data_IF_847377494379
#
_entry.id   IF_847377494379
#
_cell.length_a   1.000
_cell.length_b   1.000
_cell.length_c   1.000
_cell.angle_alpha   90.00
_cell.angle_beta   90.00
_cell.angle_gamma   90.00
#
_symmetry.space_group_name_H-M   'P 1'
#
loop_
_entity.id
_entity.type
_entity.pdbx_description
1 polymer ?
#
# COMPACT_ATOMS: atom_id res chain seq x y z
N UNK A 1 6.62 -20.84 -8.20
CA UNK A 1 7.16 -19.11 -8.03
C UNK A 1 6.21 -18.20 -8.46
N UNK A 2 6.24 -17.08 -7.86
CA UNK A 2 5.35 -15.73 -7.66
C UNK A 2 5.88 -14.77 -8.48
N UNK A 3 4.80 -14.15 -8.98
CA UNK A 3 5.17 -12.32 -9.83
C UNK A 3 4.00 -11.73 -9.31
N UNK A 4 4.45 -10.48 -9.85
CA UNK A 4 3.64 -9.45 -9.36
C UNK A 4 3.22 -8.68 -10.63
N UNK A 5 1.90 -8.19 -10.48
CA UNK A 5 1.34 -7.64 -11.38
C UNK A 5 0.40 -6.37 -11.24
N UNK A 6 0.16 -5.93 -12.27
CA UNK A 6 -1.51 -5.06 -11.89
C UNK A 6 -2.51 -5.69 -11.92
N UNK A 7 -3.31 -5.21 -10.79
CA UNK A 7 -5.10 -6.19 -11.04
C UNK A 7 -5.40 -5.12 -12.22
N UNK A 8 -6.55 -6.38 -12.49
CA UNK A 8 -7.25 -5.90 -13.35
C UNK A 8 -8.75 -6.19 -13.29
N UNK A 9 -10.05 -5.99 -13.65
CA UNK A 9 -11.24 -6.35 -13.68
C UNK A 9 -11.33 -7.99 -13.29
N UNK A 10 -11.08 -8.64 -13.85
CA UNK A 10 -11.01 -10.12 -14.38
C UNK A 10 -10.43 -10.48 -13.00
N UNK A 11 -9.62 -9.85 -12.02
CA UNK A 11 -8.81 -10.04 -10.78
C UNK A 11 -9.68 -10.15 -9.75
N UNK A 12 -10.97 -9.73 -9.63
CA UNK A 12 -11.67 -8.60 -8.44
C UNK A 12 -11.98 -10.26 -7.57
N UNK A 13 -12.57 -11.32 -8.59
CA UNK A 13 -13.37 -12.39 -7.91
C UNK A 13 -12.34 -13.15 -6.91
N UNK A 14 -11.16 -13.14 -7.66
CA UNK A 14 -9.96 -13.99 -7.44
C UNK A 14 -9.09 -13.58 -6.03
N UNK A 15 -9.40 -12.10 -6.49
CA UNK A 15 -8.59 -11.35 -4.86
C UNK A 15 -9.39 -11.60 -3.43
N UNK A 16 -10.73 -11.56 -3.75
CA UNK A 16 -11.88 -11.76 -2.67
C UNK A 16 -11.62 -13.08 -2.31
N UNK A 17 -11.68 -14.48 -3.16
CA UNK A 17 -11.87 -15.36 -2.50
C UNK A 17 -10.57 -16.03 -2.16
N UNK A 18 -9.00 -15.63 -2.62
CA UNK A 18 -8.01 -15.91 -2.15
C UNK A 18 -7.44 -15.16 -1.23
N UNK A 19 -8.03 -14.06 -0.47
CA UNK A 19 -7.02 -12.64 0.67
C UNK A 19 -8.71 -12.89 1.45
N UNK A 20 -10.16 -13.07 1.11
CA UNK A 20 -11.20 -12.77 1.44
C UNK A 20 -11.41 -13.83 2.80
N UNK A 21 -10.95 -14.66 2.42
CA UNK A 21 -11.33 -16.16 3.09
C UNK A 21 -10.84 -16.14 4.21
N UNK A 22 -10.20 -14.97 5.48
CA UNK A 22 -10.01 -14.65 6.63
C UNK A 22 -11.32 -14.31 7.17
N UNK A 23 -11.89 -13.37 6.05
CA UNK A 23 -13.16 -12.20 6.50
C UNK A 23 -14.80 -12.75 6.60
N UNK A 24 -14.94 -12.39 7.82
CA UNK A 24 -16.16 -12.94 7.73
C UNK A 24 -17.39 -13.16 6.58
N UNK A 25 -18.62 -14.06 6.40
CA UNK A 25 -18.88 -13.67 4.88
C UNK A 25 -19.73 -12.09 4.20
N UNK A 26 -20.31 -11.60 5.58
CA UNK A 26 -20.44 -10.17 4.77
C UNK A 26 -19.57 -9.24 4.76
N UNK A 27 -18.04 -9.10 5.29
CA UNK A 27 -17.03 -8.64 4.81
C UNK A 27 -16.81 -9.22 3.42
N UNK A 28 -17.01 -9.89 2.47
CA UNK A 28 -16.33 -10.00 1.57
C UNK A 28 -16.95 -9.44 0.13
N UNK A 29 -18.44 -8.90 0.30
CA UNK A 29 -18.57 -7.87 -0.12
C UNK A 29 -18.00 -6.82 -0.35
N UNK A 30 -17.83 -6.25 0.63
CA UNK A 30 -17.10 -4.49 1.26
C UNK A 30 -15.22 -5.24 0.61
N UNK A 31 -15.05 -5.84 0.88
CA UNK A 31 -13.86 -6.01 -0.05
C UNK A 31 -13.40 -6.04 -1.73
N UNK A 32 -14.62 -6.50 -2.37
CA UNK A 32 -14.63 -6.61 -3.56
C UNK A 32 -15.19 -5.51 -3.86
N UNK A 33 -15.77 -4.17 -3.25
CA UNK A 33 -16.24 -2.98 -3.47
C UNK A 33 -15.04 -2.46 -3.65
N UNK A 34 -14.37 -2.36 -2.50
CA UNK A 34 -12.89 -1.52 -2.37
C UNK A 34 -11.86 -1.80 -3.30
N UNK A 35 -11.76 -3.36 -3.55
CA UNK A 35 -10.75 -3.82 -4.95
C UNK A 35 -11.04 -3.20 -5.78
N UNK A 36 -12.32 -3.00 -6.67
CA UNK A 36 -13.00 -2.58 -7.47
C UNK A 36 -13.00 -0.90 -7.61
N UNK A 37 -13.22 -0.14 -6.77
CA UNK A 37 -12.74 1.06 -6.76
C UNK A 37 -11.11 1.59 -6.97
N UNK A 38 -10.37 0.54 -6.25
CA UNK A 38 -8.51 0.49 -6.45
C UNK A 38 -8.51 0.21 -8.12
N UNK A 39 -8.88 -0.36 -8.76
CA UNK A 39 -8.84 -0.85 -10.35
C UNK A 39 -9.81 0.08 -11.04
N UNK A 40 -10.74 0.67 -10.92
CA UNK A 40 -11.35 1.12 -11.64
C UNK A 40 -11.19 2.58 -11.64
N UNK A 41 -10.46 3.45 -10.41
CA UNK A 41 -10.21 4.28 -10.50
C UNK A 41 -8.96 5.06 -11.22
N UNK A 42 -8.84 6.01 -11.74
CA UNK A 42 -7.19 6.07 -12.29
C UNK A 42 -6.70 7.03 -11.40
N UNK A 43 -6.50 7.54 -10.42
CA UNK A 43 -5.98 8.11 -9.37
C UNK A 43 -5.30 7.53 -8.83
N UNK A 44 -5.79 5.74 -8.57
CA UNK A 44 -5.24 5.02 -7.82
C UNK A 44 -5.01 3.68 -8.59
N UNK A 45 -4.55 2.31 -7.40
CA UNK A 45 -3.95 1.09 -8.07
C UNK A 45 -3.74 0.34 -7.01
N UNK A 46 -4.05 -0.99 -7.98
CA UNK A 46 -3.90 -2.00 -6.79
C UNK A 46 -2.69 -2.97 -7.61
N UNK A 47 -1.80 -3.81 -6.82
CA UNK A 47 -1.28 -4.77 -7.53
C UNK A 47 -1.55 -5.75 -6.62
N UNK A 48 -1.16 -7.12 -7.08
CA UNK A 48 -1.25 -8.47 -6.92
C UNK A 48 0.04 -9.43 -6.99
N UNK A 49 0.01 -10.21 -5.77
CA UNK A 49 1.07 -11.18 -5.95
C UNK A 49 0.69 -12.14 -5.99
N UNK A 50 0.73 -13.51 -7.45
CA UNK A 50 0.37 -14.50 -7.87
C UNK A 50 1.42 -15.58 -7.81
N UNK A 51 1.15 -16.84 -7.42
CA UNK A 51 1.35 -18.36 -7.44
C UNK A 51 0.67 -18.82 -8.30
N UNK A 52 1.15 -19.06 -9.28
CA UNK A 52 -0.19 -19.60 -10.45
C UNK A 52 -0.76 -19.01 -10.85
N UNK A 53 -2.06 -19.03 -9.96
CA UNK A 53 -3.33 -18.26 -10.67
C UNK A 53 -3.77 -17.76 -9.04
N UNK A 54 -3.14 -18.29 -8.07
CA UNK A 54 -3.92 -17.93 -6.84
C UNK A 54 -2.78 -16.82 -5.98
N UNK A 55 -4.10 -15.62 -5.79
CA UNK A 55 -3.62 -14.22 -5.06
C UNK A 55 -3.16 -14.51 -4.27
N UNK A 56 -1.72 -14.11 -3.62
CA UNK A 56 -1.44 -14.64 -2.33
C UNK A 56 -0.98 -13.13 -1.33
N UNK A 57 -1.23 -11.96 -2.06
CA UNK A 57 -0.58 -10.62 -1.78
C UNK A 57 -1.26 -9.74 -2.49
N UNK A 58 -1.36 -8.58 -1.82
CA UNK A 58 -1.66 -7.68 -2.70
C UNK A 58 -1.13 -6.45 -1.92
N UNK A 59 -1.38 -4.69 -3.00
CA UNK A 59 -1.14 -3.50 -2.18
C UNK A 59 -1.85 -2.85 -2.90
N UNK A 60 -1.96 -1.61 -2.38
CA UNK A 60 -3.06 -0.32 -2.85
C UNK A 60 -1.80 0.74 -2.77
N UNK A 61 -2.63 1.53 -3.81
CA UNK A 61 -1.99 2.85 -3.86
C UNK A 61 -2.82 3.86 -4.39
N UNK A 62 -2.42 5.02 -3.66
CA UNK A 62 -3.65 6.29 -3.99
C UNK A 62 -2.42 7.35 -4.52
N UNK A 63 -2.83 7.93 -5.93
CA UNK A 63 -1.82 9.53 -6.30
C UNK A 63 -2.65 10.83 -5.82
N UNK A 64 -1.81 11.19 -4.63
CA UNK A 64 -2.21 12.69 -3.93
C UNK A 64 -3.89 12.37 -3.15
N UNK A 65 -3.83 11.70 -2.13
CA UNK A 65 -5.02 11.48 -1.61
C UNK A 65 -5.50 12.73 -0.30
N UNK A 66 -6.83 12.90 -0.22
CA UNK A 66 -6.94 14.05 0.98
C UNK A 66 -5.83 13.25 2.50
N UNK A 67 -5.70 14.41 2.73
CA UNK A 67 -5.01 14.19 4.27
C UNK A 67 -5.61 14.43 4.84
N UNK A 68 -6.01 13.10 5.90
CA UNK A 68 -6.85 13.55 7.39
C UNK A 68 -6.40 13.35 8.63
N UNK A 69 -6.50 13.88 9.12
CA UNK A 69 -6.07 13.41 10.98
C UNK A 69 -5.54 14.81 11.66
N UNK A 70 -4.99 14.40 13.08
CA UNK A 70 -4.82 15.54 13.31
C UNK A 70 -2.53 15.50 12.83
N UNK A 71 -2.75 16.43 12.07
CA UNK A 71 -1.64 15.90 11.77
C UNK A 71 -0.66 17.59 12.18
N UNK A 72 0.35 17.77 12.23
CA UNK A 72 0.91 19.05 12.19
C UNK A 72 1.15 19.94 11.18
N UNK A 73 1.13 21.29 10.86
CA UNK A 73 1.11 21.77 9.33
C UNK A 73 1.92 21.68 8.61
N UNK A 74 3.89 21.20 9.68
CA UNK A 74 4.63 20.98 8.48
C UNK A 74 4.47 19.10 8.06
N UNK A 75 4.06 18.24 9.16
CA UNK A 75 3.93 17.74 7.88
C UNK A 75 2.51 17.18 7.07
N UNK A 76 1.72 17.99 7.31
CA UNK A 76 0.83 17.87 5.89
C UNK A 76 1.20 18.89 5.10
N UNK A 77 1.87 19.72 5.21
CA UNK A 77 2.62 20.32 4.13
C UNK A 77 4.00 19.42 3.27
N UNK A 78 4.20 18.54 4.25
CA UNK A 78 5.16 17.50 3.50
C UNK A 78 4.63 16.56 2.82
N UNK A 79 3.48 16.14 3.21
CA UNK A 79 2.61 15.15 2.62
C UNK A 79 2.14 15.62 1.56
N UNK A 80 1.97 16.91 1.02
CA UNK A 80 1.12 17.36 -0.04
C UNK A 80 2.00 16.54 -1.18
N UNK A 81 1.00 16.31 -2.14
CA UNK A 81 1.58 16.10 -4.34
C UNK A 81 2.05 14.56 -3.55
N UNK A 82 2.37 14.03 -2.25
CA UNK A 82 2.74 12.45 -2.46
C UNK A 82 1.82 11.36 -2.46
N UNK A 83 1.96 10.41 -3.24
CA UNK A 83 1.15 9.03 -3.42
C UNK A 83 1.32 8.54 -1.79
N UNK A 84 -0.15 7.68 -1.71
CA UNK A 84 -0.14 7.60 -0.49
C UNK A 84 -0.53 5.54 -0.51
N UNK A 85 0.61 4.96 0.00
CA UNK A 85 0.16 3.70 0.16
C UNK A 85 -0.78 3.26 1.57
N UNK A 86 -2.09 2.49 0.94
CA UNK A 86 -3.13 2.54 1.90
C UNK A 86 -3.24 0.70 2.45
N UNK A 87 -2.72 -0.01 1.92
CA UNK A 87 -2.19 -1.06 2.30
C UNK A 87 -1.16 -2.68 1.57
N UNK A 88 -1.18 -2.82 2.54
CA UNK A 88 -0.26 -4.72 2.28
C UNK A 88 -0.46 -4.78 2.64
N UNK A 89 -0.65 -6.52 1.77
CA UNK A 89 -0.77 -7.52 2.54
C UNK A 89 -0.36 -9.29 1.95
N UNK A 90 0.70 -10.06 2.68
CA UNK A 90 1.31 -11.08 1.90
C UNK A 90 0.66 -12.07 2.97
N UNK A 91 0.38 -13.16 2.48
CA UNK A 91 -0.37 -14.38 2.73
C UNK A 91 0.78 -14.85 4.03
N UNK A 92 0.26 -15.36 5.09
CA UNK A 92 1.38 -15.47 6.12
C UNK A 92 2.34 -16.76 5.45
N UNK A 93 1.66 -17.88 4.88
CA UNK A 93 2.59 -19.08 4.14
C UNK A 93 3.58 -18.56 2.91
N UNK A 94 3.47 -17.40 2.86
CA UNK A 94 4.33 -16.72 1.60
C UNK A 94 4.85 -15.80 2.35
N UNK A 95 5.17 -15.34 3.55
CA UNK A 95 6.08 -14.42 3.80
C UNK A 95 7.42 -14.42 3.67
N UNK A 96 8.67 -13.93 4.12
CA UNK A 96 10.00 -14.04 4.09
C UNK A 96 10.05 -14.45 2.78
N UNK A 97 9.76 -14.34 1.44
CA UNK A 97 10.30 -14.56 0.10
C UNK A 97 10.55 -13.20 -0.48
N UNK A 98 10.75 -12.03 -0.03
CA UNK A 98 10.36 -10.67 -0.63
C UNK A 98 9.29 -10.25 -1.37
N UNK A 99 8.34 -10.95 -1.04
CA UNK A 99 6.60 -10.93 -1.53
C UNK A 99 6.35 -9.00 -1.10
N UNK A 100 6.88 -9.00 -0.29
CA UNK A 100 6.57 -7.58 0.05
C UNK A 100 7.06 -6.47 0.26
N UNK A 101 8.14 -6.63 -0.65
CA UNK A 101 9.26 -6.13 -1.23
C UNK A 101 9.22 -5.63 -2.19
N UNK A 102 8.60 -6.55 -2.86
CA UNK A 102 8.36 -6.32 -4.44
C UNK A 102 6.97 -5.73 -4.43
N UNK A 103 5.66 -5.82 -3.75
CA UNK A 103 5.18 -5.20 -3.98
C UNK A 103 5.09 -3.40 -3.70
N UNK A 104 5.93 -3.28 -2.34
CA UNK A 104 5.87 -1.77 -2.46
C UNK A 104 7.10 -1.30 -3.42
N UNK A 105 8.35 -2.07 -3.89
CA UNK A 105 8.38 -1.09 -5.38
C UNK A 105 7.75 -1.01 -6.29
N UNK A 106 7.01 -1.72 -6.68
CA UNK A 106 6.00 -1.98 -7.56
C UNK A 106 4.65 -0.09 -7.71
N UNK A 107 4.69 -0.47 -6.74
CA UNK A 107 4.04 1.03 -5.76
C UNK A 107 4.90 2.60 -6.00
N UNK A 108 5.83 2.39 -5.68
CA UNK A 108 6.86 3.43 -5.27
C UNK A 108 7.44 3.76 -7.04
N UNK A 109 7.06 2.51 -8.16
CA UNK A 109 7.60 2.66 -9.62
C UNK A 109 5.95 3.18 -10.11
N UNK A 110 5.27 2.51 -9.76
CA UNK A 110 4.33 3.13 -10.68
C UNK A 110 3.52 5.21 -9.52
N UNK A 111 3.89 5.53 -8.98
CA UNK A 111 3.74 6.79 -8.00
C UNK A 111 4.93 7.60 -9.00
N UNK A 112 6.16 7.24 -9.29
CA UNK A 112 7.46 7.67 -9.58
C UNK A 112 7.32 8.20 -11.50
N UNK A 113 6.72 6.83 -11.83
CA UNK A 113 6.65 6.73 -13.20
C UNK A 113 4.98 7.76 -13.59
N UNK A 114 4.31 7.99 -12.70
CA UNK A 114 3.45 9.37 -12.62
C UNK A 114 3.65 10.54 -12.71
N UNK A 115 5.00 10.92 -12.41
CA UNK A 115 5.44 12.24 -12.19
C UNK A 115 5.40 12.65 -10.51
N UNK A 116 5.19 11.26 -9.65
CA UNK A 116 5.06 11.62 -8.17
C UNK A 116 6.66 12.12 -7.38
N UNK A 117 6.23 13.35 -6.19
CA UNK A 117 7.54 13.62 -5.65
C UNK A 117 7.94 12.91 -4.59
N UNK A 118 7.36 11.53 -4.49
CA UNK A 118 7.53 10.41 -3.46
C UNK A 118 6.06 9.94 -2.75
N UNK A 119 6.08 9.35 -1.55
CA UNK A 119 5.49 7.81 -1.37
C UNK A 119 5.38 8.24 0.27
N UNK A 120 3.86 8.14 0.83
CA UNK A 120 3.78 8.43 1.97
C UNK A 120 2.96 7.12 2.83
N UNK A 121 3.35 7.07 4.05
CA UNK A 121 2.09 5.17 4.60
C UNK A 121 2.10 5.71 6.32
N UNK A 122 1.05 5.51 6.70
CA UNK A 122 0.51 5.43 8.26
C UNK A 122 0.60 3.77 8.77
N UNK A 123 1.62 3.50 9.46
CA UNK A 123 2.39 2.12 9.61
C UNK A 123 2.00 2.34 11.43
N UNK A 124 1.65 0.97 12.09
CA UNK A 124 1.50 0.93 13.79
C UNK A 124 2.65 0.18 14.04
N UNK A 125 3.20 -0.79 13.12
CA UNK A 125 4.24 -1.72 13.30
C UNK A 125 5.43 -1.79 12.84
N UNK A 126 5.50 -1.50 11.24
CA UNK A 126 6.10 -1.70 10.20
C UNK A 126 7.45 -0.87 10.19
N UNK A 127 7.21 0.30 10.71
CA UNK A 127 8.33 1.33 10.46
C UNK A 127 9.93 0.94 10.45
N UNK A 128 10.63 0.11 11.10
CA UNK A 128 11.52 -0.36 11.16
C UNK A 128 11.94 -0.98 9.74
N UNK A 129 10.68 -2.16 9.01
CA UNK A 129 11.02 -2.47 8.03
C UNK A 129 11.05 -2.00 6.56
N UNK A 130 10.52 -0.26 6.59
CA UNK A 130 9.95 0.18 6.07
C UNK A 130 11.66 1.00 5.59
N UNK A 131 11.72 1.42 6.73
CA UNK A 131 13.09 2.31 6.63
C UNK A 131 14.55 1.78 6.40
N UNK A 132 14.48 0.28 6.95
CA UNK A 132 15.40 -0.70 6.72
C UNK A 132 15.94 -0.81 4.80
N UNK A 133 14.60 -0.86 4.82
CA UNK A 133 14.20 -2.00 3.17
C UNK A 133 14.07 -0.61 2.03
N UNK A 134 13.39 0.09 2.36
CA UNK A 134 13.23 1.29 1.67
C UNK A 134 13.51 2.92 1.56
N UNK A 135 14.73 2.91 3.09
CA UNK A 135 14.70 4.58 3.19
C UNK A 135 13.78 4.95 3.47
N UNK A 136 12.68 4.90 4.21
CA UNK A 136 11.72 5.73 4.75
C UNK A 136 12.13 6.64 5.96
N UNK A 137 11.82 7.52 6.16
CA UNK A 137 11.80 8.65 7.28
C UNK A 137 10.41 8.62 7.79
N UNK A 138 10.80 8.67 9.58
CA UNK A 138 9.73 9.15 9.76
C UNK A 138 9.64 10.66 10.00
N UNK A 139 8.11 11.09 10.13
CA UNK A 139 8.00 12.11 9.97
C UNK A 139 7.00 12.31 11.16
N UNK A 140 5.87 12.08 11.86
CA UNK A 140 5.14 12.34 13.12
C UNK A 140 4.99 10.67 13.42
N UNK A 141 4.27 10.58 15.07
CA UNK A 141 3.92 9.44 15.59
C UNK A 141 2.86 10.60 15.89
N UNK A 142 1.23 9.88 15.90
CA UNK A 142 0.53 10.19 16.13
C UNK A 142 -0.36 8.86 16.95
N UNK A 143 -1.38 9.86 17.55
CA UNK A 143 -2.46 8.36 17.97
C UNK A 143 -3.56 8.70 17.38
N UNK A 144 -4.49 7.10 17.06
CA UNK A 144 -5.32 7.26 16.47
C UNK A 144 -6.74 6.16 16.80
N UNK A 145 -7.43 6.18 17.43
CA UNK A 145 -8.44 5.01 17.92
C UNK A 145 -7.41 4.64 18.97
N UNK A 146 -6.64 5.57 19.79
CA UNK A 146 -5.78 4.61 20.88
C UNK A 146 -4.42 4.04 20.53
N UNK A 147 -4.51 4.04 19.54
CA UNK A 147 -3.40 2.87 18.67
C UNK A 147 -1.64 4.26 18.31
N UNK A 148 -1.00 3.83 18.66
CA UNK A 148 0.26 4.97 18.39
C UNK A 148 0.64 4.33 16.99
N UNK A 149 0.61 5.19 15.83
CA UNK A 149 0.55 4.64 14.43
C UNK A 149 1.99 6.00 14.37
N UNK A 150 2.91 5.77 12.95
CA UNK A 150 4.26 5.84 12.77
C UNK A 150 3.69 6.81 11.34
N UNK A 151 4.21 8.19 10.88
CA UNK A 151 3.72 8.28 9.36
C UNK A 151 5.58 8.30 8.92
N UNK A 152 5.73 7.90 8.08
CA UNK A 152 6.74 7.64 7.26
C UNK A 152 6.58 8.31 5.50
N UNK A 153 7.41 8.86 5.27
CA UNK A 153 7.59 9.31 3.80
C UNK A 153 9.27 9.10 2.82
N UNK A 154 9.55 8.76 1.49
CA UNK A 154 10.19 9.09 0.90
C UNK A 154 9.89 9.61 0.15
N UNK A 155 10.85 10.50 -0.18
CA UNK A 155 10.66 11.31 -1.83
C UNK A 155 11.53 10.85 -2.97
N UNK A 156 11.12 11.59 -3.87
CA UNK A 156 12.25 11.39 -4.99
C UNK A 156 13.63 11.47 -5.10
N UNK A 157 13.48 12.35 -4.47
CA UNK A 157 15.14 12.98 -4.42
C UNK A 157 15.72 11.70 -3.85
N UNK A 158 15.61 11.78 -2.50
CA UNK A 158 16.32 10.11 -1.69
C UNK A 158 16.34 8.95 -2.29
N UNK A 159 15.35 8.63 -3.06
CA UNK A 159 15.24 7.48 -3.48
C UNK A 159 16.50 7.41 -4.86
N UNK A 160 16.79 8.85 -5.46
CA UNK A 160 18.38 8.80 -6.04
C UNK A 160 19.47 8.97 -5.87
N UNK A 161 19.37 8.53 -4.85
CA UNK A 161 20.61 8.14 -4.02
C UNK A 161 20.87 6.95 -3.17
#
# INVERSE_FOLDING_TARGET
>A
MWKIQTALEKDIQAIARDLGGRLAPDRRPVLEDKVARYIRKPDRTLFIALDESRVIGFSTIIEDPEIRGDLTRETVGSLQGLAMITGLLVEVNYRRQGIGQALVRAMEKWAFNRGGKGVWLVTREQAAWYRRHFGYREMERIVSDGVQKTILAKTRISASK
#
